data_IF_151044912224
#
_entry.id   IF_151044912224
#
_cell.length_a   1.000
_cell.length_b   1.000
_cell.length_c   1.000
_cell.angle_alpha   90.00
_cell.angle_beta   90.00
_cell.angle_gamma   90.00
#
_symmetry.space_group_name_H-M   'P 1'
#
loop_
_entity.id
_entity.type
_entity.pdbx_description
1 polymer ?
#
# COMPACT_ATOMS: atom_id res chain seq x y z
N UNK A 1 22.05 22.32 -7.61
CA UNK A 1 21.17 22.00 -8.98
C UNK A 1 21.23 20.27 -8.11
N UNK A 2 19.94 20.63 -7.78
CA UNK A 2 19.56 19.10 -7.64
C UNK A 2 19.29 18.58 -8.71
N UNK A 3 19.81 16.90 -9.02
CA UNK A 3 19.82 16.30 -9.88
C UNK A 3 18.41 15.76 -9.57
N UNK A 4 17.50 15.44 -11.05
CA UNK A 4 16.43 14.81 -11.70
C UNK A 4 16.69 13.03 -10.84
N UNK A 5 15.44 12.74 -10.36
CA UNK A 5 15.44 11.34 -10.00
C UNK A 5 15.43 10.92 -11.47
N UNK A 6 15.66 9.60 -11.83
CA UNK A 6 16.05 8.99 -13.12
C UNK A 6 14.85 7.83 -12.99
N UNK A 7 14.40 7.71 -14.13
CA UNK A 7 13.84 6.51 -14.61
C UNK A 7 14.21 5.57 -15.32
N UNK A 8 13.94 4.28 -15.03
CA UNK A 8 14.06 3.07 -15.62
C UNK A 8 12.57 2.14 -16.00
N UNK A 9 12.29 1.99 -17.18
CA UNK A 9 11.02 1.73 -17.79
C UNK A 9 11.20 0.26 -18.38
N UNK A 10 11.08 -0.82 -17.56
CA UNK A 10 11.71 -1.97 -18.37
C UNK A 10 10.31 -2.57 -18.84
N UNK A 11 9.85 -2.69 -20.48
CA UNK A 11 8.56 -2.62 -20.65
C UNK A 11 8.08 -3.80 -20.77
N UNK A 12 6.65 -4.11 -19.76
CA UNK A 12 6.53 -5.19 -19.58
C UNK A 12 6.40 -5.83 -18.38
N UNK A 13 7.32 -5.16 -17.75
CA UNK A 13 7.86 -5.85 -16.17
C UNK A 13 7.46 -4.87 -15.39
N UNK A 14 8.31 -3.60 -15.05
CA UNK A 14 8.09 -2.76 -14.08
C UNK A 14 9.26 -1.38 -14.14
N UNK A 15 8.86 -0.07 -14.09
CA UNK A 15 9.11 0.95 -13.57
C UNK A 15 10.07 1.36 -12.17
N UNK A 16 11.74 1.55 -12.44
CA UNK A 16 12.78 1.68 -11.24
C UNK A 16 12.95 3.04 -11.22
N UNK A 17 13.11 3.88 -10.10
CA UNK A 17 13.51 4.95 -9.59
C UNK A 17 14.49 5.00 -8.95
N UNK A 18 15.52 6.02 -9.35
CA UNK A 18 16.77 6.11 -8.81
C UNK A 18 17.48 7.73 -8.24
N UNK A 19 17.78 7.24 -7.00
CA UNK A 19 17.90 9.01 -6.24
C UNK A 19 19.79 9.28 -7.26
N UNK A 20 19.57 9.71 -7.92
CA UNK A 20 21.38 9.86 -8.49
C UNK A 20 22.25 10.14 -8.03
N UNK A 21 21.92 10.75 -6.48
CA UNK A 21 23.62 11.79 -6.11
C UNK A 21 24.01 10.24 -4.83
N UNK A 22 23.21 9.81 -4.27
CA UNK A 22 23.56 7.85 -3.69
C UNK A 22 23.16 6.84 -4.44
N UNK A 23 22.95 6.84 -5.87
CA UNK A 23 22.47 6.26 -6.53
C UNK A 23 21.73 5.35 -6.27
N UNK A 24 20.84 5.15 -5.12
CA UNK A 24 20.08 4.07 -4.39
C UNK A 24 18.86 4.06 -5.69
N UNK A 25 18.63 2.81 -5.90
CA UNK A 25 16.97 2.53 -6.20
C UNK A 25 15.79 2.51 -4.97
N UNK A 26 15.48 3.69 -5.14
CA UNK A 26 14.19 3.77 -4.19
C UNK A 26 13.09 2.57 -4.16
N UNK A 27 12.55 2.78 -5.68
CA UNK A 27 11.86 1.94 -5.50
C UNK A 27 11.35 1.23 -6.91
N UNK A 28 10.53 0.13 -7.63
CA UNK A 28 10.07 -0.48 -8.41
C UNK A 28 8.84 -0.87 -8.41
N UNK A 29 7.75 0.19 -9.49
CA UNK A 29 7.02 -0.20 -9.14
C UNK A 29 6.53 -1.70 -10.42
N UNK A 30 6.67 -2.48 -9.49
CA UNK A 30 6.32 -4.01 -10.77
C UNK A 30 4.54 -4.26 -11.41
N UNK A 31 4.80 -4.09 -12.61
CA UNK A 31 3.22 -4.44 -13.42
C UNK A 31 2.77 -5.68 -14.16
N UNK A 32 3.89 -6.23 -14.30
CA UNK A 32 3.86 -7.37 -14.80
C UNK A 32 2.50 -8.62 -14.13
N UNK A 33 1.76 -8.95 -15.31
CA UNK A 33 1.23 -10.07 -14.65
C UNK A 33 2.09 -11.81 -14.01
N UNK A 34 1.46 -11.74 -12.87
CA UNK A 34 1.90 -13.19 -11.48
C UNK A 34 1.12 -14.65 -12.01
N UNK A 35 0.89 -15.33 -10.83
CA UNK A 35 0.71 -16.27 -10.83
C UNK A 35 -0.77 -16.04 -10.20
N UNK A 36 -1.66 -16.74 -10.62
CA UNK A 36 -3.13 -16.25 -10.28
C UNK A 36 -3.27 -16.68 -9.11
N UNK A 37 -3.02 -17.73 -8.08
CA UNK A 37 -3.15 -17.88 -6.82
C UNK A 37 -3.01 -16.57 -6.03
N UNK A 38 -2.30 -15.91 -6.50
CA UNK A 38 -1.38 -15.18 -5.27
C UNK A 38 -2.19 -13.55 -5.76
N UNK A 39 -3.24 -13.52 -6.72
CA UNK A 39 -4.42 -12.06 -7.41
C UNK A 39 -2.95 -11.54 -8.31
N UNK A 40 -3.04 -11.46 -8.93
CA UNK A 40 -2.02 -10.70 -9.79
C UNK A 40 -2.66 -9.13 -9.60
N UNK A 41 -1.43 -8.01 -9.04
CA UNK A 41 -1.60 -6.35 -9.38
C UNK A 41 -0.47 -6.32 -9.38
N UNK A 42 -0.55 -4.80 -9.62
CA UNK A 42 0.91 -4.04 -9.44
C UNK A 42 1.22 -3.68 -7.94
N UNK A 43 2.22 -3.59 -7.67
CA UNK A 43 2.95 -3.29 -6.55
C UNK A 43 4.20 -2.99 -6.39
N UNK A 44 4.42 -2.07 -5.53
CA UNK A 44 6.35 -1.95 -5.34
C UNK A 44 7.10 -2.58 -4.53
N UNK A 45 7.62 -3.16 -4.61
CA UNK A 45 9.00 -4.22 -4.38
C UNK A 45 10.09 -4.02 -5.57
N UNK A 46 11.70 -3.58 -4.74
CA UNK A 46 11.71 -3.19 -3.32
C UNK A 46 11.42 -1.67 -3.04
N UNK A 47 10.94 -1.41 -2.03
CA UNK A 47 11.10 -0.11 -1.61
C UNK A 47 12.12 0.40 -0.50
N UNK A 48 12.98 1.38 -0.43
CA UNK A 48 14.29 1.34 0.02
C UNK A 48 14.41 2.80 0.65
N UNK A 49 14.97 2.86 1.78
CA UNK A 49 15.68 3.95 2.38
C UNK A 49 16.96 4.54 1.43
N UNK A 50 17.24 6.13 2.10
CA UNK A 50 18.43 6.70 0.80
C UNK A 50 19.39 5.90 1.28
N UNK A 51 19.47 5.06 2.04
CA UNK A 51 20.45 4.37 2.52
C UNK A 51 21.26 3.00 1.82
N UNK A 52 19.66 2.97 1.61
CA UNK A 52 19.64 1.17 0.15
C UNK A 52 18.87 0.50 0.90
N UNK A 53 18.51 0.49 2.08
CA UNK A 53 17.65 -0.46 3.18
C UNK A 53 16.60 -0.94 2.59
N UNK A 54 16.32 -2.12 2.37
CA UNK A 54 15.11 -2.31 1.94
C UNK A 54 13.53 -2.62 3.05
N UNK A 55 12.98 -1.81 2.86
CA UNK A 55 11.74 -1.60 4.05
C UNK A 55 10.61 -2.01 3.58
N UNK A 56 10.49 -3.55 2.48
CA UNK A 56 9.38 -4.28 2.35
C UNK A 56 9.55 -5.42 2.17
N UNK A 57 8.99 -6.61 2.56
CA UNK A 57 9.07 -8.10 2.21
C UNK A 57 8.35 -8.52 0.76
N UNK A 58 8.77 -9.89 0.30
CA UNK A 58 8.10 -10.30 -0.55
C UNK A 58 7.89 -11.50 -1.17
N UNK A 59 6.74 -11.83 -0.93
CA UNK A 59 6.48 -13.30 -1.03
C UNK A 59 7.22 -14.39 -0.04
N UNK A 60 6.76 -13.77 1.27
CA UNK A 60 7.53 -14.62 1.93
C UNK A 60 6.65 -15.74 2.10
N UNK A 61 7.14 -16.85 2.98
CA UNK A 61 6.93 -18.54 1.71
C UNK A 61 5.59 -19.01 3.05
N UNK A 62 5.07 -18.09 4.20
CA UNK A 62 4.14 -18.42 4.89
C UNK A 62 3.11 -17.38 3.97
N UNK A 63 2.67 -16.44 3.49
CA UNK A 63 2.06 -15.37 2.26
C UNK A 63 2.88 -15.10 1.29
N UNK A 64 2.37 -15.75 0.55
CA UNK A 64 3.74 -15.53 -1.04
C UNK A 64 2.58 -14.10 -1.34
N UNK A 65 1.31 -14.21 -1.31
CA UNK A 65 0.28 -13.06 -2.37
C UNK A 65 0.56 -11.93 -1.51
N UNK A 66 1.44 -11.39 -0.63
CA UNK A 66 2.10 -10.59 0.31
C UNK A 66 3.57 -9.85 -0.82
N UNK A 67 2.81 -8.37 -1.26
CA UNK A 67 4.10 -8.23 -2.52
C UNK A 67 4.17 -6.71 -2.15
N UNK A 68 5.17 -6.54 -0.73
CA UNK A 68 5.52 -5.24 -0.82
C UNK A 68 4.34 -4.06 -0.10
N UNK A 69 4.46 -3.56 -1.36
CA UNK A 69 3.59 -1.96 -1.45
C UNK A 69 2.16 -1.70 -2.03
N UNK A 70 0.83 -2.43 -2.15
CA UNK A 70 0.41 -2.85 -2.89
C UNK A 70 -1.28 -2.13 -2.54
N UNK A 71 -1.89 -1.65 -3.24
CA UNK A 71 -3.12 -1.75 -3.24
C UNK A 71 -4.26 -3.26 -3.33
N UNK A 72 -5.57 -3.49 -2.65
CA UNK A 72 -5.89 -4.59 -2.36
C UNK A 72 -7.16 -4.66 -1.78
N UNK A 73 -8.04 -5.80 -2.32
CA UNK A 73 -9.27 -5.51 -1.69
C UNK A 73 -9.70 -7.42 -1.47
N UNK A 74 -9.52 -7.32 -0.03
CA UNK A 74 -9.51 -8.74 0.42
C UNK A 74 -10.69 -9.67 0.30
N UNK A 75 -11.97 -8.41 0.54
CA UNK A 75 -13.52 -9.17 0.31
C UNK A 75 -13.87 -8.10 -0.78
N UNK A 76 -14.37 -8.42 -1.90
CA UNK A 76 -15.06 -7.30 -2.94
C UNK A 76 -16.32 -8.41 -3.60
N UNK A 77 -17.24 -8.14 -2.88
CA UNK A 77 -18.33 -8.81 -3.71
C UNK A 77 -18.29 -10.41 -3.53
N UNK A 78 -17.54 -10.81 -2.72
CA UNK A 78 -17.10 -11.77 -2.81
C UNK A 78 -16.17 -12.55 -3.23
N UNK A 79 -15.61 -11.56 -3.90
CA UNK A 79 -14.19 -11.99 -4.48
C UNK A 79 -13.18 -11.50 -3.88
N UNK A 80 -11.91 -12.38 -3.86
CA UNK A 80 -10.90 -12.34 -3.07
C UNK A 80 -9.27 -11.64 -3.95
N UNK A 81 -9.37 -10.43 -4.14
CA UNK A 81 -7.98 -9.60 -4.71
C UNK A 81 -7.39 -9.10 -3.84
N UNK A 82 -6.87 -10.05 -2.56
CA UNK A 82 -5.57 -10.04 -1.82
C UNK A 82 -5.01 -11.39 -2.17
N UNK A 83 -5.69 -12.06 -2.11
CA UNK A 83 -4.61 -13.51 -2.66
C UNK A 83 -4.61 -14.60 -1.35
N UNK A 84 -4.56 -15.80 -2.08
CA UNK A 84 -4.37 -17.05 -1.32
C UNK A 84 -6.10 -17.28 -0.39
N UNK A 85 -5.71 -17.94 0.29
CA UNK A 85 -6.79 -18.58 1.10
C UNK A 85 -8.01 -17.52 1.72
N UNK A 86 -9.29 -17.03 0.92
CA UNK A 86 -10.30 -16.76 1.81
C UNK A 86 -11.10 -17.07 2.85
N UNK A 87 -11.01 -15.79 4.25
CA UNK A 87 -12.20 -16.52 5.22
C UNK A 87 -13.37 -16.71 4.95
N UNK A 88 -13.79 -17.49 5.34
CA UNK A 88 -15.31 -18.36 5.75
C UNK A 88 -15.31 -18.16 6.91
N UNK A 89 -16.71 -17.48 7.53
CA UNK A 89 -17.18 -17.92 8.85
C UNK A 89 -17.64 -18.83 9.59
N UNK A 90 -17.28 -19.41 10.36
CA UNK A 90 -17.28 -20.06 10.82
C UNK A 90 -16.17 -21.34 10.30
N UNK A 91 -15.32 -21.32 9.50
CA UNK A 91 -14.87 -22.70 9.09
C UNK A 91 -13.11 -21.71 8.44
N UNK A 92 -12.94 -20.39 8.93
CA UNK A 92 -11.90 -20.15 8.66
C UNK A 92 -11.13 -19.96 7.19
N UNK A 93 -9.93 -20.14 7.22
CA UNK A 93 -9.01 -19.73 6.28
C UNK A 93 -9.02 -20.58 5.46
N UNK A 94 -9.92 -20.74 3.91
CA UNK A 94 -10.01 -22.17 2.71
C UNK A 94 -9.21 -21.37 1.29
N UNK A 95 -8.95 -22.57 0.88
CA UNK A 95 -8.13 -22.54 -0.42
C UNK A 95 -9.58 -22.41 -1.46
N UNK A 96 -9.73 -21.76 -1.66
CA UNK A 96 -11.25 -21.34 -2.97
C UNK A 96 -10.27 -20.33 -3.88
N UNK A 97 -9.67 -21.17 -5.26
CA UNK A 97 -9.33 -20.70 -6.03
C UNK A 97 -10.26 -19.72 -6.97
N UNK A 98 -11.65 -20.00 -7.03
CA UNK A 98 -12.50 -19.53 -7.59
C UNK A 98 -13.11 -18.35 -7.47
N UNK A 99 -12.37 -17.75 -6.07
CA UNK A 99 -12.61 -16.40 -5.79
C UNK A 99 -11.33 -15.30 -6.03
N UNK A 100 -10.02 -15.76 -6.22
CA UNK A 100 -9.17 -15.13 -6.43
C UNK A 100 -9.76 -14.74 -7.75
N UNK A 101 -9.34 -13.15 -7.60
CA UNK A 101 -9.65 -12.32 -8.76
C UNK A 101 -8.14 -11.46 -9.27
N UNK A 102 -7.70 -10.42 -9.92
CA UNK A 102 -6.92 -9.54 -10.49
C UNK A 102 -7.41 -8.40 -10.76
N UNK A 103 -5.93 -7.15 -10.41
CA UNK A 103 -6.01 -6.13 -10.83
C UNK A 103 -4.67 -6.18 -12.01
N UNK A 104 -5.76 -5.49 -13.66
CA UNK A 104 -4.86 -5.79 -14.38
C UNK A 104 -4.32 -4.33 -14.93
N UNK A 105 -2.76 -4.26 -15.53
CA UNK A 105 -2.44 -3.23 -16.17
C UNK A 105 -3.08 -3.13 -17.26
N UNK A 106 -3.54 -1.82 -18.00
CA UNK A 106 -3.94 -1.75 -19.25
C UNK A 106 -3.53 -1.08 -20.26
N UNK A 107 -2.71 0.00 -19.36
CA UNK A 107 -1.53 1.37 -19.94
C UNK A 107 -1.28 2.36 -19.07
N UNK A 108 -0.01 2.96 -19.53
CA UNK A 108 0.31 4.39 -18.76
C UNK A 108 -0.21 5.65 -18.96
N UNK A 109 -0.91 6.09 -18.84
CA UNK A 109 -0.85 7.72 -19.45
C UNK A 109 0.56 8.95 -18.84
N UNK A 110 1.19 8.10 -17.87
CA UNK A 110 2.05 9.25 -17.39
C UNK A 110 2.93 8.13 -17.16
N UNK A 111 4.47 8.44 -17.80
CA UNK A 111 5.54 8.34 -16.55
C UNK A 111 6.72 9.31 -17.02
N UNK A 112 6.73 10.52 -15.82
CA UNK A 112 7.48 11.58 -16.13
C UNK A 112 8.45 11.55 -14.76
N UNK A 113 9.76 12.47 -15.17
CA UNK A 113 10.34 12.84 -14.18
C UNK A 113 10.22 14.89 -14.41
N UNK A 114 9.68 15.82 -13.85
CA UNK A 114 9.68 16.94 -13.65
C UNK A 114 11.04 17.46 -13.19
N UNK A 115 11.25 19.31 -13.75
CA UNK A 115 11.91 19.96 -13.17
C UNK A 115 12.47 19.96 -11.21
N UNK A 116 11.20 19.83 -10.58
CA UNK A 116 11.20 19.91 -9.18
C UNK A 116 11.59 18.67 -8.58
N UNK A 117 12.22 17.53 -9.31
CA UNK A 117 12.58 16.45 -8.41
C UNK A 117 11.56 15.11 -8.38
N UNK A 118 10.63 15.73 -8.83
CA UNK A 118 9.08 14.55 -9.27
C UNK A 118 9.29 13.95 -9.64
N UNK A 119 8.63 12.45 -9.44
CA UNK A 119 8.34 11.15 -10.74
C UNK A 119 7.22 11.32 -10.60
N UNK A 120 6.44 10.95 -11.29
CA UNK A 120 4.68 10.71 -11.97
C UNK A 120 4.62 8.95 -12.50
N UNK A 121 4.35 8.28 -11.85
CA UNK A 121 3.66 6.71 -12.64
C UNK A 121 1.96 7.19 -12.42
N UNK A 122 1.59 7.45 -13.68
CA UNK A 122 -0.23 7.10 -13.58
C UNK A 122 -0.64 6.21 -14.73
N UNK A 123 -1.33 5.33 -14.16
CA UNK A 123 -1.78 3.65 -14.93
C UNK A 123 -3.22 3.72 -14.79
N UNK A 124 -3.72 3.34 -15.89
CA UNK A 124 -5.21 2.44 -16.05
C UNK A 124 -5.32 0.75 -15.70
N UNK A 125 -5.92 0.87 -15.09
CA UNK A 125 -6.21 -1.06 -14.53
C UNK A 125 -7.76 -1.17 -14.42
N UNK A 126 -7.68 -2.99 -14.62
CA UNK A 126 -9.03 -3.22 -14.69
C UNK A 126 -9.25 -3.96 -13.74
N UNK A 127 -10.21 -4.21 -13.06
CA UNK A 127 -10.33 -5.36 -11.84
C UNK A 127 -11.34 -6.09 -12.03
N UNK A 128 -11.05 -7.90 -11.66
CA UNK A 128 -11.79 -8.71 -12.34
C UNK A 128 -11.65 -10.20 -10.91
N UNK A 129 -12.73 -10.31 -11.29
CA UNK A 129 -12.88 -11.48 -10.57
C UNK A 129 -12.48 -12.92 -10.91
N UNK A 130 -12.50 -13.78 -10.29
CA UNK A 130 -11.75 -15.30 -11.28
C UNK A 130 -12.47 -15.74 -12.53
N UNK A 131 -14.10 -15.31 -12.62
CA UNK A 131 -14.29 -15.41 -13.89
C UNK A 131 -13.50 -14.85 -15.04
N UNK A 132 -13.23 -13.55 -14.91
CA UNK A 132 -12.44 -12.60 -15.81
C UNK A 132 -13.48 -11.17 -16.16
N UNK A 133 -15.20 -11.23 -15.27
CA UNK A 133 -15.66 -9.93 -15.89
C UNK A 133 -15.18 -9.01 -15.27
N UNK A 134 -15.65 -7.93 -16.05
CA UNK A 134 -15.21 -6.65 -15.73
C UNK A 134 -15.85 -5.80 -14.72
N UNK A 135 -15.56 -5.58 -13.32
CA UNK A 135 -15.77 -4.99 -12.37
C UNK A 135 -15.19 -3.20 -12.18
N UNK A 136 -14.42 -3.20 -12.05
CA UNK A 136 -14.00 -1.83 -12.19
C UNK A 136 -12.99 -1.59 -12.70
N UNK A 137 -13.20 -0.42 -13.07
CA UNK A 137 -11.84 0.53 -13.78
C UNK A 137 -11.14 0.84 -12.80
N UNK A 138 -9.65 1.16 -12.78
CA UNK A 138 -8.66 1.93 -12.01
C UNK A 138 -7.76 3.36 -12.47
N UNK A 139 -7.96 3.91 -12.01
CA UNK A 139 -6.96 5.11 -12.31
C UNK A 139 -6.13 5.02 -11.18
N UNK A 140 -5.04 4.41 -11.42
CA UNK A 140 -3.69 5.02 -10.22
C UNK A 140 -2.38 6.11 -10.55
N UNK A 141 -2.40 7.07 -9.66
CA UNK A 141 -1.10 7.74 -9.56
C UNK A 141 -0.16 7.34 -8.31
N UNK A 142 1.10 7.37 -8.43
CA UNK A 142 2.13 6.90 -7.74
C UNK A 142 2.81 8.28 -8.12
N UNK A 143 3.28 9.50 -7.40
CA UNK A 143 4.06 10.52 -7.10
C UNK A 143 5.19 9.89 -6.30
N UNK A 144 6.50 10.30 -6.65
CA UNK A 144 7.85 10.05 -5.56
C UNK A 144 8.35 11.61 -5.77
N UNK A 145 8.15 12.16 -4.23
CA UNK A 145 8.85 13.45 -3.68
C UNK A 145 9.49 13.93 -2.68
N UNK A 146 9.51 14.91 -2.60
CA UNK A 146 10.14 15.09 -1.47
C UNK A 146 11.51 14.50 -0.49
N UNK A 147 12.19 14.08 -1.58
CA UNK A 147 13.74 13.57 -1.89
C UNK A 147 14.50 14.51 -0.78
N UNK A 148 15.05 14.05 0.15
CA UNK A 148 15.60 15.12 1.29
C UNK A 148 16.70 14.69 1.89
N UNK A 149 18.27 14.87 1.50
CA UNK A 149 19.49 14.25 1.84
C UNK A 149 19.84 14.63 2.98
N UNK A 150 19.86 15.35 3.80
CA UNK A 150 19.94 16.21 4.66
C UNK A 150 19.10 15.06 6.05
N UNK A 151 17.51 15.19 5.90
CA UNK A 151 17.01 14.47 6.65
C UNK A 151 16.41 13.09 6.45
N UNK A 152 17.43 12.51 5.72
CA UNK A 152 17.22 10.66 4.79
C UNK A 152 16.38 10.52 4.70
N UNK A 153 15.30 11.08 3.72
CA UNK A 153 13.72 10.98 3.59
C UNK A 153 13.29 11.41 2.49
N UNK A 154 12.31 10.18 2.00
CA UNK A 154 11.50 10.88 0.75
C UNK A 154 10.14 9.94 0.82
N UNK A 155 9.43 10.49 -0.22
CA UNK A 155 8.07 10.40 0.12
C UNK A 155 7.26 9.70 -1.14
N UNK A 156 5.99 9.04 -0.60
CA UNK A 156 5.45 8.55 -2.18
C UNK A 156 3.87 9.07 -1.81
N UNK A 157 3.22 9.66 -3.04
CA UNK A 157 1.44 10.14 -2.69
C UNK A 157 1.13 9.15 -3.69
N UNK A 158 0.33 8.22 -2.99
CA UNK A 158 -0.41 6.97 -3.94
C UNK A 158 -1.84 7.34 -3.98
N UNK A 159 -2.58 7.85 -4.96
CA UNK A 159 -4.19 7.81 -5.32
C UNK A 159 -4.73 6.96 -6.36
N UNK A 160 -5.76 6.50 -5.88
CA UNK A 160 -6.44 5.34 -6.20
C UNK A 160 -7.59 5.80 -6.92
N UNK A 161 -8.96 6.07 -8.15
CA UNK A 161 -9.88 6.47 -8.35
C UNK A 161 -9.89 5.31 -8.81
N UNK A 162 -11.29 4.32 -7.88
CA UNK A 162 -12.18 2.98 -8.10
C UNK A 162 -13.22 3.52 -9.01
N UNK A 163 -13.61 3.31 -10.04
CA UNK A 163 -15.14 3.29 -10.96
C UNK A 163 -15.50 1.85 -10.77
N UNK A 164 -16.92 1.62 -9.89
CA UNK A 164 -17.52 0.10 -10.69
C UNK A 164 -18.39 0.62 -11.85
N UNK A 165 -17.97 -0.58 -12.39
CA UNK A 165 -18.65 -0.94 -13.45
C UNK A 165 -19.56 -2.19 -13.78
N UNK A 166 -19.89 -2.71 -12.59
CA UNK A 166 -21.12 -3.05 -12.71
C UNK A 166 -22.50 -2.75 -12.57
N UNK A 167 -23.60 -3.87 -12.67
CA UNK A 167 -24.93 -3.37 -12.55
C UNK A 167 -25.53 -3.26 -11.19
N UNK A 168 -24.73 -3.49 -10.52
CA UNK A 168 -24.83 -3.94 -8.74
C UNK A 168 -23.60 -3.43 -8.37
N UNK A 169 -24.06 -2.63 -6.71
CA UNK A 169 -22.94 -2.01 -6.17
C UNK A 169 -21.78 -2.96 -5.99
N UNK A 170 -20.40 -2.24 -5.51
CA UNK A 170 -19.43 -3.16 -5.54
C UNK A 170 -19.14 -2.99 -3.68
N UNK A 171 -19.48 -3.81 -3.37
CA UNK A 171 -19.25 -4.02 -1.65
C UNK A 171 -17.70 -4.28 -1.31
N UNK A 172 -16.85 -3.16 -1.10
CA UNK A 172 -15.36 -3.74 -0.43
C UNK A 172 -15.83 -4.14 1.21
N UNK A 173 -14.88 -5.25 1.37
CA UNK A 173 -15.10 -5.75 2.92
C UNK A 173 -14.06 -6.33 3.38
N UNK A 174 -14.08 -6.97 4.33
CA UNK A 174 -12.90 -7.44 4.99
C UNK A 174 -12.96 -8.64 5.62
N UNK A 175 -11.90 -9.40 6.34
CA UNK A 175 -11.98 -10.79 6.95
C UNK A 175 -12.84 -10.42 8.06
N UNK A 176 -12.97 -9.04 9.35
CA UNK A 176 -13.46 -8.73 10.08
C UNK A 176 -15.55 -8.73 9.90
N UNK A 177 -15.26 -7.64 8.45
CA UNK A 177 -17.12 -7.84 8.16
C UNK A 177 -17.39 -9.08 7.91
N UNK A 178 -16.72 -10.20 7.40
CA UNK A 178 -16.89 -11.25 7.00
C UNK A 178 -16.77 -12.24 8.34
N UNK A 179 -16.28 -11.52 9.76
CA UNK A 179 -17.10 -12.34 11.02
C UNK A 179 -15.74 -12.74 11.81
N UNK A 180 -14.34 -12.63 11.24
CA UNK A 180 -13.32 -12.39 11.72
C UNK A 180 -13.16 -11.43 12.73
N UNK A 181 -12.56 -11.55 13.81
CA UNK A 181 -12.29 -10.39 15.02
C UNK A 181 -11.09 -10.03 14.58
N UNK A 182 -10.86 -8.47 14.75
CA UNK A 182 -9.67 -7.91 14.07
C UNK A 182 -8.81 -8.05 13.07
N UNK A 183 -9.46 -8.59 12.22
CA UNK A 183 -8.49 -8.89 10.84
C UNK A 183 -8.83 -8.24 9.45
N UNK A 184 -9.36 -7.08 9.73
CA UNK A 184 -9.79 -5.53 8.90
C UNK A 184 -8.90 -5.40 7.37
N UNK A 185 -8.15 -6.04 7.31
CA UNK A 185 -7.34 -5.35 6.42
C UNK A 185 -7.91 -5.79 4.80
N UNK A 186 -7.65 -4.38 4.18
CA UNK A 186 -8.00 -3.97 2.73
C UNK A 186 -7.81 -2.68 2.28
N UNK A 187 -7.42 -2.62 1.80
CA UNK A 187 -7.12 -1.05 1.16
C UNK A 187 -5.17 -0.89 0.38
N UNK A 188 -4.62 -0.12 0.50
CA UNK A 188 -3.30 0.13 0.51
C UNK A 188 -2.23 -0.64 1.25
N UNK A 189 -2.06 -1.78 1.22
CA UNK A 189 -2.01 -2.54 2.23
C UNK A 189 0.32 -2.34 1.90
N UNK A 190 0.98 -2.18 2.84
CA UNK A 190 2.46 -2.56 3.33
C UNK A 190 2.65 -3.75 4.00
N UNK A 191 3.54 -4.71 3.14
CA UNK A 191 4.56 -5.69 3.85
C UNK A 191 5.95 -5.27 4.12
N UNK A 192 5.97 -4.99 5.84
CA UNK A 192 7.32 -4.36 6.09
C UNK A 192 8.75 -6.19 6.00
N UNK A 193 9.72 -5.67 5.89
CA UNK A 193 10.57 -7.09 5.88
C UNK A 193 10.49 -7.37 7.35
N UNK A 194 11.08 -9.10 7.09
CA UNK A 194 10.71 -9.80 9.03
C UNK A 194 11.77 -9.38 10.01
N UNK A 195 13.03 -8.16 9.41
CA UNK A 195 13.71 -8.09 10.77
C UNK A 195 13.02 -6.62 11.29
N UNK A 196 11.76 -6.38 10.75
CA UNK A 196 10.64 -5.52 11.36
C UNK A 196 9.73 -6.01 12.29
N UNK A 197 10.52 -7.28 12.53
CA UNK A 197 9.14 -7.99 13.43
C UNK A 197 9.49 -7.29 15.32
N UNK A 198 8.61 -6.89 15.75
CA UNK A 198 8.57 -6.58 17.45
C UNK A 198 9.02 -4.89 16.82
N UNK A 199 8.54 -4.11 15.67
CA UNK A 199 9.02 -3.01 15.61
C UNK A 199 8.37 -2.45 16.49
N UNK A 200 7.95 -0.78 16.48
CA UNK A 200 7.51 0.26 17.17
C UNK A 200 6.43 0.40 15.80
N UNK A 201 4.98 0.41 16.79
CA UNK A 201 4.02 0.98 16.04
C UNK A 201 3.80 2.37 17.12
N UNK A 202 3.38 3.42 16.00
CA UNK A 202 3.39 5.02 16.39
C UNK A 202 2.43 5.69 15.83
N UNK A 203 1.33 6.01 16.74
CA UNK A 203 0.45 6.77 16.11
C UNK A 203 0.25 8.30 16.58
N UNK A 204 -0.67 9.27 16.64
CA UNK A 204 -0.82 11.05 16.89
C UNK A 204 -0.55 10.42 18.44
N UNK A 205 -1.56 9.64 18.74
CA UNK A 205 -2.28 9.58 20.23
C UNK A 205 -1.93 8.33 21.00
N UNK A 206 -1.09 7.36 20.22
CA UNK A 206 -0.55 6.42 21.15
C UNK A 206 0.38 5.68 20.43
N UNK A 207 0.77 4.46 20.92
CA UNK A 207 1.70 3.74 20.55
C UNK A 207 1.44 2.22 21.00
N UNK A 208 1.88 1.28 20.22
CA UNK A 208 1.77 -0.07 20.20
C UNK A 208 0.49 -0.81 19.59
N UNK A 209 0.59 -2.02 20.06
CA UNK A 209 -0.62 -3.43 19.01
C UNK A 209 -2.00 -2.67 19.46
N UNK A 210 -2.68 -1.77 20.20
CA UNK A 210 -3.69 -1.24 20.62
C UNK A 210 -4.03 -0.15 19.28
N UNK A 211 -2.92 0.36 18.37
CA UNK A 211 -3.97 1.05 17.81
C UNK A 211 -4.68 0.59 16.36
N UNK A 212 -4.61 -1.50 16.41
CA UNK A 212 -5.38 -1.70 15.74
C UNK A 212 -6.67 -1.27 15.59
N UNK A 213 -7.15 -1.65 14.49
CA UNK A 213 -8.57 -0.86 14.54
C UNK A 213 -8.91 0.68 14.99
N UNK A 214 -8.07 1.17 15.21
CA UNK A 214 -8.31 2.89 15.56
C UNK A 214 -8.22 3.19 14.31
N UNK A 215 -8.83 4.54 14.21
CA UNK A 215 -8.59 5.61 13.47
C UNK A 215 -7.42 6.72 13.84
N UNK A 216 -7.03 7.67 12.87
CA UNK A 216 -5.88 8.48 12.81
C UNK A 216 -5.68 9.16 11.32
N UNK A 217 -5.02 10.46 11.81
CA UNK A 217 -4.33 10.83 10.71
C UNK A 217 -3.27 10.41 9.90
N UNK A 218 -2.17 9.57 10.59
CA UNK A 218 -1.33 8.70 10.10
C UNK A 218 -0.85 8.19 11.34
N UNK A 219 0.00 6.57 10.90
CA UNK A 219 0.51 5.28 11.58
C UNK A 219 1.74 5.26 10.64
N UNK A 220 2.54 5.16 12.13
CA UNK A 220 4.05 5.01 11.77
C UNK A 220 4.68 3.31 12.11
N UNK A 221 5.37 2.33 11.63
CA UNK A 221 6.03 1.73 11.94
C UNK A 221 7.07 1.21 12.11
N UNK A 222 8.53 1.88 13.00
CA UNK A 222 9.79 1.79 13.19
C UNK A 222 10.64 0.30 13.60
N UNK A 223 11.20 -0.37 12.53
CA UNK A 223 11.91 -1.03 12.53
C UNK A 223 13.60 -0.76 12.61
N UNK A 224 13.98 -2.47 12.86
CA UNK A 224 15.76 -2.50 13.27
C UNK A 224 15.92 -3.19 11.52
N UNK A 225 17.07 -3.26 10.72
CA UNK A 225 17.40 -4.06 9.96
C UNK A 225 18.15 -5.52 9.99
N UNK A 226 18.13 -6.15 9.36
CA UNK A 226 18.71 -7.31 9.71
C UNK A 226 20.29 -6.91 8.50
N UNK A 227 21.55 -7.34 9.42
CA UNK A 227 22.76 -6.92 8.55
C UNK A 227 23.18 -5.55 8.26
N UNK A 228 22.36 -4.62 8.62
CA UNK A 228 22.82 -3.01 8.56
C UNK A 228 22.84 -2.67 10.44
N UNK A 229 23.79 -1.62 10.63
CA UNK A 229 23.51 -0.73 11.86
C UNK A 229 22.65 -0.16 12.17
N UNK A 230 21.12 0.00 12.16
CA UNK A 230 20.49 1.39 11.73
C UNK A 230 18.84 0.88 11.65
N UNK A 231 18.14 1.34 12.00
CA UNK A 231 16.51 1.32 11.46
C UNK A 231 16.05 2.05 10.73
N UNK A 232 14.94 1.74 10.17
CA UNK A 232 13.70 2.87 9.24
C UNK A 232 12.70 3.07 9.45
N UNK A 233 11.83 3.65 9.49
CA UNK A 233 10.52 4.45 9.68
C UNK A 233 9.75 4.60 8.27
N UNK A 234 8.44 3.83 8.03
CA UNK A 234 7.76 4.08 7.45
C UNK A 234 6.26 4.66 8.12
N UNK A 235 6.32 5.55 7.54
CA UNK A 235 4.65 6.64 7.64
C UNK A 235 3.55 6.48 7.10
N UNK A 236 2.33 6.46 7.14
CA UNK A 236 1.36 6.26 6.19
C UNK A 236 0.62 7.18 6.67
N UNK A 237 0.11 8.22 5.85
CA UNK A 237 -0.41 9.11 6.37
C UNK A 237 -2.22 9.95 5.48
N UNK A 238 -3.16 9.97 5.60
CA UNK A 238 -4.11 9.88 4.92
C UNK A 238 -4.38 11.48 4.08
N UNK A 239 -4.75 11.74 3.37
CA UNK A 239 -5.32 12.92 2.84
C UNK A 239 -6.66 13.18 3.61
N UNK A 240 -6.86 14.71 3.88
CA UNK A 240 -8.14 15.03 4.66
C UNK A 240 -9.38 14.85 3.72
N UNK A 241 -9.14 14.52 2.64
CA UNK A 241 -10.50 14.24 1.48
C UNK A 241 -10.60 12.49 1.93
N UNK A 242 -9.97 11.92 2.23
CA UNK A 242 -10.42 10.41 2.52
C UNK A 242 -11.48 10.35 3.88
N UNK A 243 -11.50 11.23 4.45
CA UNK A 243 -12.27 11.25 6.04
C UNK A 243 -14.00 11.34 5.52
N UNK A 244 -14.24 12.06 3.82
CA UNK A 244 -15.68 11.66 3.44
C UNK A 244 -16.42 10.37 3.34
N UNK A 245 -17.22 10.54 4.43
CA UNK A 245 -18.14 9.44 3.90
C UNK A 245 -17.93 7.93 5.15
N UNK A 246 -16.41 7.76 4.87
CA UNK A 246 -16.04 6.55 5.32
C UNK A 246 -14.66 6.45 5.85
N UNK A 247 -14.35 6.90 6.90
CA UNK A 247 -13.12 6.81 7.42
C UNK A 247 -12.27 6.07 7.83
N UNK A 248 -10.88 5.77 7.07
CA UNK A 248 -10.11 4.15 7.31
C UNK A 248 -10.02 3.98 9.10
N UNK A 249 -9.74 2.59 9.23
CA UNK A 249 -9.58 2.10 10.52
C UNK A 249 -8.01 1.19 10.20
N UNK A 250 -6.89 1.70 10.78
CA UNK A 250 -5.86 1.28 10.94
C UNK A 250 -5.83 -0.22 10.97
N UNK A 251 -5.44 -1.17 9.93
CA UNK A 251 -5.33 -2.27 10.00
C UNK A 251 -3.60 -2.15 10.48
N UNK A 252 -3.27 -2.76 11.46
CA UNK A 252 -1.51 -2.73 11.41
C UNK A 252 -1.07 -3.86 12.54
N UNK A 253 0.48 -4.30 12.62
CA UNK A 253 0.82 -5.71 12.90
C UNK A 253 2.39 -5.25 13.28
N UNK A 254 3.03 -5.66 14.57
CA UNK A 254 4.30 -5.65 14.15
C UNK A 254 4.84 -7.49 14.42
N UNK A 255 3.95 -8.46 14.74
CA UNK A 255 3.96 -9.42 15.24
C UNK A 255 2.39 -10.58 14.56
N UNK A 256 3.14 -11.67 13.66
CA UNK A 256 4.51 -11.74 13.59
C UNK A 256 5.02 -11.43 12.35
N UNK A 257 4.44 -10.71 11.90
CA UNK A 257 4.94 -9.25 11.13
C UNK A 257 4.58 -7.97 10.94
N UNK A 258 5.55 -7.37 10.53
CA UNK A 258 4.90 -5.81 10.20
C UNK A 258 4.33 -5.73 9.11
N UNK A 259 2.81 -4.87 9.14
CA UNK A 259 2.00 -4.21 8.37
C UNK A 259 1.40 -3.28 8.75
N UNK A 260 1.19 -2.66 7.64
CA UNK A 260 -0.01 -1.56 8.31
C UNK A 260 -1.18 -1.33 6.74
N UNK A 261 -2.08 -0.95 6.99
CA UNK A 261 -3.29 -0.89 6.32
C UNK A 261 -4.19 0.36 5.88
N UNK A 262 -4.60 0.92 6.00
CA UNK A 262 -5.86 2.23 6.08
C UNK A 262 -7.01 1.53 5.36
N UNK A 263 -7.44 0.13 6.60
CA UNK A 263 -8.58 -0.34 5.63
C UNK A 263 -10.12 1.02 6.03
N UNK A 264 -10.67 1.02 4.10
CA UNK A 264 -11.69 1.20 4.69
C UNK A 264 -13.15 0.67 4.53
N UNK A 265 -12.81 -0.54 4.79
CA UNK A 265 -13.71 -1.91 5.22
C UNK A 265 -13.34 -2.75 6.46
N UNK A 266 -12.74 -1.67 7.60
CA UNK A 266 -12.40 -2.51 8.70
C UNK A 266 -13.47 -3.22 9.60
N UNK A 267 -14.68 -2.57 10.41
CA UNK A 267 -15.78 -3.08 10.58
C UNK A 267 -17.05 -3.20 9.75
N UNK A 268 -16.73 -2.39 9.11
CA UNK A 268 -18.31 -2.19 8.15
C UNK A 268 -18.35 -2.39 6.40
N UNK A 269 -18.80 -2.93 6.01
CA UNK A 269 -18.62 -2.95 4.17
C UNK A 269 -18.83 -1.50 3.78
N UNK A 270 -18.13 -1.49 3.03
CA UNK A 270 -18.59 -0.08 1.71
C UNK A 270 -19.60 -0.31 0.70
N UNK A 271 -20.34 0.24 0.31
CA UNK A 271 -20.61 0.08 -0.95
C UNK A 271 -20.26 1.20 -2.12
N UNK A 272 -19.97 1.06 -2.74
CA UNK A 272 -19.99 1.42 -4.55
C UNK A 272 -21.07 1.41 -5.50
N UNK A 273 -21.82 2.11 -5.39
CA UNK A 273 -22.64 1.99 -6.51
C UNK A 273 -22.27 1.83 -7.69
N UNK A 274 -23.22 1.53 -8.55
CA UNK A 274 -23.26 1.44 -10.11
C UNK A 274 -22.46 2.84 -10.90
N UNK A 275 -21.75 2.75 -11.63
CA UNK A 275 -20.94 4.46 -12.10
C UNK A 275 -20.26 5.06 -11.13
N UNK A 276 -20.35 4.99 -10.07
CA UNK A 276 -19.43 5.66 -9.12
C UNK A 276 -18.20 5.33 -8.73
N UNK A 277 -17.35 6.46 -8.42
CA UNK A 277 -15.96 6.03 -7.97
C UNK A 277 -15.31 6.48 -6.77
N UNK A 278 -14.55 5.71 -6.12
CA UNK A 278 -14.25 5.78 -4.88
C UNK A 278 -12.42 6.15 -5.04
N UNK A 279 -12.52 7.46 -4.81
CA UNK A 279 -11.07 7.84 -4.53
C UNK A 279 -10.37 7.84 -3.30
N UNK A 280 -9.47 7.30 -3.09
CA UNK A 280 -8.49 7.59 -1.80
C UNK A 280 -6.79 7.89 -2.07
N UNK A 281 -6.49 8.62 -1.32
CA UNK A 281 -5.13 9.42 -1.68
C UNK A 281 -4.04 9.04 -0.09
N UNK A 282 -3.59 8.55 -0.57
CA UNK A 282 -2.17 8.48 0.76
C UNK A 282 -0.88 8.73 0.36
N UNK A 283 -0.22 8.92 1.94
CA UNK A 283 1.29 9.66 1.68
C UNK A 283 2.01 8.32 2.64
N UNK A 284 2.97 7.80 1.52
CA UNK A 284 4.02 7.26 2.51
C UNK A 284 5.34 7.47 2.40
N UNK A 285 5.87 7.74 3.42
CA UNK A 285 7.41 8.40 4.21
C UNK A 285 7.75 7.40 4.06
N UNK A 286 9.28 6.99 3.75
CA UNK A 286 10.12 6.22 4.16
C UNK A 286 11.33 7.17 4.78
N UNK A 287 11.61 7.06 5.61
CA UNK A 287 12.82 7.44 6.25
C UNK A 287 13.71 6.70 7.15
N UNK A 288 15.22 6.90 7.04
CA UNK A 288 16.03 6.73 7.84
C UNK A 288 16.36 7.08 9.24
N UNK A 289 16.35 6.17 10.12
CA UNK A 289 16.25 5.82 11.65
C UNK A 289 15.29 5.73 12.16
N UNK A 290 15.42 5.54 13.64
CA UNK A 290 14.06 5.34 14.27
C UNK A 290 13.40 7.10 14.75
N UNK A 291 12.55 7.26 14.17
CA UNK A 291 11.53 8.60 14.29
C UNK A 291 10.54 8.40 15.22
N UNK A 292 10.41 9.39 15.89
CA UNK A 292 9.17 9.60 17.26
C UNK A 292 8.49 10.14 16.80
N UNK A 293 7.45 10.17 17.52
CA UNK A 293 6.18 10.81 17.47
C UNK A 293 6.01 12.43 17.37
N UNK A 294 7.00 13.01 17.51
CA UNK A 294 7.65 14.67 17.35
C UNK A 294 8.14 14.22 15.76
N UNK A 295 9.15 14.16 15.85
CA UNK A 295 9.69 13.83 14.55
C UNK A 295 8.45 13.34 13.27
N UNK A 296 7.92 12.78 13.33
CA UNK A 296 6.92 12.70 12.45
C UNK A 296 5.70 13.55 12.22
N UNK A 297 5.42 14.01 13.28
CA UNK A 297 4.45 14.92 13.51
C UNK A 297 5.31 16.27 12.69
N UNK A 298 6.22 16.57 13.16
CA UNK A 298 7.08 17.62 12.37
C UNK A 298 7.33 17.88 10.89
N UNK A 299 7.69 16.19 10.56
CA UNK A 299 7.48 16.34 8.86
C UNK A 299 6.22 16.18 8.58
N UNK A 300 5.06 16.01 8.96
CA UNK A 300 4.09 16.25 8.22
C UNK A 300 3.25 17.73 8.08
N UNK A 301 3.78 18.53 8.82
CA UNK A 301 3.06 19.80 9.28
C UNK A 301 3.67 20.66 8.21
N UNK A 302 5.44 20.27 8.39
CA UNK A 302 6.06 20.80 7.43
C UNK A 302 5.57 20.57 5.68
N UNK A 303 4.99 19.59 5.50
CA UNK A 303 4.71 19.64 4.37
C UNK A 303 3.13 18.78 3.67
N UNK A 304 2.49 19.86 4.03
CA UNK A 304 0.70 19.70 3.86
C UNK A 304 0.59 18.69 2.65
N UNK A 305 -0.81 18.55 2.50
CA UNK A 305 -1.25 17.69 1.10
C UNK A 305 -1.24 18.58 -0.07
#
# INVERSE_FOLDING_TARGET
VSEQLRIVHAHGDRITVTEPVTGVELLSYVYRAEADWEAPKPYIHPLRTLAGDVVTDYRPNDHRWHKGLSLTASHLSGANLWGGNSYVHGEGYLAIPERVGSMRHVAFDEVSADDSGRVVIAERLTWHPYDGELWAEETRRVEIHDVDLDSRSWALTWTSAITNRRTEPLLFGSPTTAGRDMAGYTGLFWRGPRAFRDGRIIGPDGEGPELMGTQGEWLALSGEHDGADGFATVVFAHAPENAGGHPAHWFVRNEPFAAIAPSWAFFEELALPPGETLTRRYRVVVADGAWGRADIAKYLEGRPW
#
